data_IF_037835418606
#
_entry.id   IF_037835418606
#
_cell.length_a   1.000
_cell.length_b   1.000
_cell.length_c   1.000
_cell.angle_alpha   90.00
_cell.angle_beta   90.00
_cell.angle_gamma   90.00
#
_symmetry.space_group_name_H-M   'P 1'
#
loop_
_entity.id
_entity.type
_entity.pdbx_description
1 polymer ?
#
# COMPACT_ATOMS: atom_id res chain seq x y z
N UNK A 1 3.31 12.22 -26.49
CA UNK A 1 4.42 12.65 -25.53
C UNK A 1 5.32 12.88 -25.35
N UNK A 2 5.77 13.44 -24.65
CA UNK A 2 7.03 14.27 -24.26
C UNK A 2 8.01 13.43 -24.06
N UNK A 3 9.17 13.16 -24.47
CA UNK A 3 10.95 12.66 -24.16
C UNK A 3 10.73 12.87 -22.66
N UNK A 4 10.74 14.15 -22.26
CA UNK A 4 10.59 14.25 -20.38
C UNK A 4 9.91 13.24 -19.58
N UNK A 5 8.92 12.60 -20.01
CA UNK A 5 8.20 12.29 -18.86
C UNK A 5 8.76 10.45 -18.78
N UNK A 6 9.84 10.22 -19.74
CA UNK A 6 10.34 9.29 -19.80
C UNK A 6 11.77 9.54 -19.30
N UNK A 7 12.33 10.46 -18.43
CA UNK A 7 13.76 11.06 -18.37
C UNK A 7 14.49 11.72 -18.62
N UNK A 8 14.07 12.46 -20.27
CA UNK A 8 15.13 13.34 -20.70
C UNK A 8 14.72 14.80 -20.24
N UNK A 9 16.01 15.35 -20.42
CA UNK A 9 15.82 16.95 -19.91
C UNK A 9 15.65 17.88 -21.39
N UNK A 10 15.38 18.61 -21.25
CA UNK A 10 14.74 19.76 -22.39
C UNK A 10 16.24 19.34 -23.82
N UNK A 11 17.34 19.74 -23.09
CA UNK A 11 17.92 19.72 -24.01
C UNK A 11 18.85 18.38 -24.57
N UNK A 12 18.56 17.37 -23.91
CA UNK A 12 18.05 15.84 -24.39
C UNK A 12 17.61 15.36 -25.44
N UNK A 13 16.28 16.00 -25.01
CA UNK A 13 15.40 15.61 -26.15
C UNK A 13 15.79 16.40 -27.06
N UNK A 14 16.33 17.84 -26.85
CA UNK A 14 16.31 18.72 -28.18
C UNK A 14 18.05 18.12 -29.11
N UNK A 15 18.61 17.68 -28.76
CA UNK A 15 19.70 16.95 -29.11
C UNK A 15 19.79 15.54 -29.74
N UNK A 16 18.95 14.51 -29.15
CA UNK A 16 18.26 13.38 -29.42
C UNK A 16 17.94 13.57 -30.84
N UNK A 17 16.43 14.27 -31.14
CA UNK A 17 15.59 14.52 -32.18
C UNK A 17 16.51 15.06 -33.14
N UNK A 18 17.56 16.05 -32.75
CA UNK A 18 18.70 16.98 -34.00
C UNK A 18 19.25 15.50 -34.75
N UNK A 19 19.71 14.24 -33.77
CA UNK A 19 20.68 13.33 -34.12
C UNK A 19 19.44 12.15 -34.72
N UNK A 20 18.50 12.22 -34.84
CA UNK A 20 17.60 11.26 -35.87
C UNK A 20 17.06 11.86 -36.68
N UNK A 21 16.46 13.50 -36.70
CA UNK A 21 16.69 14.23 -37.95
C UNK A 21 17.67 14.04 -38.80
N UNK A 22 18.99 13.98 -38.28
CA UNK A 22 20.36 14.10 -38.95
C UNK A 22 21.65 13.74 -38.38
N UNK A 23 22.13 11.94 -38.77
CA UNK A 23 22.62 11.80 -37.97
C UNK A 23 24.11 11.83 -38.11
N UNK A 24 24.59 12.80 -38.82
CA UNK A 24 25.90 13.65 -39.31
C UNK A 24 25.64 15.14 -39.09
N UNK A 25 24.75 15.26 -37.49
CA UNK A 25 25.04 16.59 -36.92
C UNK A 25 26.35 16.94 -36.31
N UNK A 26 27.17 18.28 -36.74
CA UNK A 26 28.14 18.61 -35.78
C UNK A 26 28.14 19.01 -34.69
N UNK A 27 28.95 18.40 -33.98
CA UNK A 27 28.81 19.24 -32.16
C UNK A 27 28.57 20.32 -32.17
N UNK A 28 29.02 21.47 -33.31
CA UNK A 28 28.90 22.74 -32.81
C UNK A 28 27.13 22.87 -33.20
N UNK A 29 26.77 22.48 -34.16
CA UNK A 29 25.44 22.67 -34.21
C UNK A 29 24.66 21.69 -32.78
N UNK A 30 24.75 20.75 -32.73
CA UNK A 30 24.20 20.26 -31.17
C UNK A 30 24.68 21.10 -29.97
N UNK A 31 25.49 21.49 -29.49
CA UNK A 31 25.73 22.53 -28.73
C UNK A 31 24.81 23.66 -28.89
N UNK A 32 24.69 24.27 -30.48
CA UNK A 32 23.79 25.40 -30.20
C UNK A 32 22.50 25.05 -30.03
N UNK A 33 21.67 23.49 -30.03
CA UNK A 33 20.37 23.06 -30.20
C UNK A 33 20.59 23.02 -28.17
N UNK A 34 21.46 22.34 -27.81
CA UNK A 34 21.10 22.36 -26.10
C UNK A 34 20.95 23.44 -25.23
N UNK A 35 21.69 24.54 -26.08
CA UNK A 35 22.05 25.55 -25.07
C UNK A 35 22.49 25.72 -24.15
N UNK A 36 23.49 24.53 -23.54
CA UNK A 36 23.98 23.89 -22.89
C UNK A 36 25.48 23.58 -22.73
N UNK A 37 26.27 23.21 -22.20
CA UNK A 37 27.72 22.48 -22.76
C UNK A 37 26.75 20.90 -22.88
N UNK A 38 27.37 20.36 -24.35
CA UNK A 38 27.00 19.14 -24.88
C UNK A 38 27.76 17.97 -24.20
N UNK A 39 28.86 17.94 -23.13
CA UNK A 39 29.52 16.88 -22.57
C UNK A 39 28.48 16.15 -21.13
N UNK A 40 28.09 16.71 -20.71
CA UNK A 40 26.94 16.43 -19.51
C UNK A 40 25.60 15.45 -20.69
N UNK A 41 25.35 16.59 -21.47
CA UNK A 41 24.13 16.05 -22.39
C UNK A 41 24.01 14.48 -23.22
N UNK A 42 25.25 14.43 -23.39
CA UNK A 42 25.54 13.37 -24.44
C UNK A 42 25.81 11.88 -23.49
N UNK A 43 26.40 12.39 -21.94
CA UNK A 43 26.41 11.38 -21.23
C UNK A 43 25.37 11.05 -20.07
N UNK A 44 24.07 11.59 -20.69
CA UNK A 44 22.85 11.44 -20.11
C UNK A 44 22.36 10.64 -20.84
N UNK A 45 22.38 11.00 -22.05
CA UNK A 45 22.08 10.19 -23.32
C UNK A 45 22.22 8.74 -23.23
N UNK A 46 23.90 8.20 -23.46
CA UNK A 46 24.56 7.24 -23.59
C UNK A 46 24.36 6.70 -22.00
N UNK A 47 24.08 7.26 -20.76
CA UNK A 47 23.14 6.37 -19.56
C UNK A 47 21.78 6.28 -19.80
N UNK A 48 21.25 6.78 -20.33
CA UNK A 48 19.86 6.20 -21.01
C UNK A 48 19.87 5.13 -21.95
N UNK A 49 20.75 5.22 -22.71
CA UNK A 49 20.78 4.10 -23.35
C UNK A 49 20.46 4.19 -25.18
N UNK A 50 20.25 5.64 -25.58
CA UNK A 50 19.47 5.87 -26.58
C UNK A 50 20.56 6.59 -27.68
N UNK A 51 21.91 6.51 -27.11
CA UNK A 51 23.09 6.33 -28.16
C UNK A 51 23.98 5.43 -27.97
N UNK A 52 24.84 5.22 -29.18
CA UNK A 52 25.79 4.21 -29.11
C UNK A 52 27.09 5.13 -29.58
N UNK A 53 28.51 5.01 -29.42
CA UNK A 53 29.76 5.05 -29.54
C UNK A 53 29.72 4.61 -30.85
N UNK A 54 30.03 5.33 -31.99
CA UNK A 54 30.23 4.90 -33.59
C UNK A 54 31.09 6.07 -34.19
N UNK A 55 32.76 5.53 -34.04
CA UNK A 55 33.42 6.22 -34.72
C UNK A 55 33.37 6.30 -36.10
N UNK A 56 32.21 6.03 -36.93
CA UNK A 56 32.58 6.11 -38.13
C UNK A 56 31.45 8.00 -38.25
N UNK A 57 30.73 7.92 -37.55
CA UNK A 57 29.99 8.91 -37.54
C UNK A 57 30.95 10.10 -37.47
N UNK A 58 30.68 11.31 -37.75
CA UNK A 58 31.37 12.91 -37.72
C UNK A 58 30.99 13.16 -35.95
N UNK A 59 29.93 13.21 -35.44
CA UNK A 59 29.97 12.81 -34.22
C UNK A 59 29.79 11.98 -32.78
N UNK A 60 31.10 11.28 -33.42
CA UNK A 60 31.29 9.87 -32.70
C UNK A 60 30.30 9.05 -31.85
N UNK A 61 28.71 9.14 -32.53
CA UNK A 61 27.46 8.45 -31.86
C UNK A 61 26.35 8.35 -32.92
N UNK A 62 26.12 7.13 -32.82
CA UNK A 62 24.77 6.86 -33.74
C UNK A 62 23.41 6.91 -32.61
N UNK A 63 22.51 7.36 -33.24
CA UNK A 63 21.46 7.31 -32.27
C UNK A 63 20.75 5.97 -32.61
N UNK A 64 20.61 4.97 -31.33
CA UNK A 64 19.61 4.16 -31.09
C UNK A 64 17.91 4.10 -31.69
N UNK A 65 17.48 3.49 -32.46
CA UNK A 65 16.33 3.01 -33.16
C UNK A 65 15.17 3.72 -31.93
N UNK A 66 14.42 4.92 -32.26
CA UNK A 66 13.18 5.22 -30.93
C UNK A 66 12.58 4.70 -30.94
N UNK A 67 11.57 3.30 -31.94
CA UNK A 67 11.07 2.27 -31.09
C UNK A 67 11.72 1.22 -30.29
N UNK A 68 13.10 1.02 -30.62
CA UNK A 68 14.13 0.11 -29.51
C UNK A 68 14.27 0.92 -28.47
N UNK A 69 14.82 2.28 -28.62
CA UNK A 69 15.13 2.66 -27.04
C UNK A 69 13.88 3.16 -26.39
N UNK A 70 12.73 3.78 -27.04
CA UNK A 70 11.53 3.66 -26.15
C UNK A 70 10.89 2.40 -25.37
N UNK A 71 11.18 1.16 -26.45
CA UNK A 71 10.57 -0.17 -25.52
C UNK A 71 11.28 -0.60 -24.63
N UNK A 72 12.72 -0.20 -24.63
CA UNK A 72 13.65 -0.62 -23.17
C UNK A 72 13.15 0.67 -22.21
N UNK A 73 12.97 1.74 -22.48
CA UNK A 73 12.94 2.65 -21.40
C UNK A 73 11.33 2.67 -20.78
N UNK A 74 10.36 2.19 -21.55
CA UNK A 74 9.32 1.81 -21.20
C UNK A 74 8.78 0.22 -20.53
N UNK A 75 9.66 -0.87 -20.71
CA UNK A 75 9.66 -1.96 -19.87
C UNK A 75 11.19 -2.04 -18.55
N UNK A 76 11.48 -0.75 -18.41
CA UNK A 76 11.68 -0.10 -17.29
C UNK A 76 11.24 0.04 -16.53
N UNK A 77 10.42 1.51 -17.06
CA UNK A 77 9.32 2.09 -16.39
C UNK A 77 7.85 0.61 -15.79
N UNK A 78 7.89 -0.21 -16.43
CA UNK A 78 6.70 -1.19 -15.99
C UNK A 78 7.24 -2.08 -15.13
N UNK A 79 8.23 -2.37 -15.38
CA UNK A 79 9.13 -3.62 -14.56
C UNK A 79 9.30 -2.57 -12.75
N UNK A 80 9.13 -1.23 -12.65
CA UNK A 80 9.26 -0.40 -11.15
C UNK A 80 8.09 -0.27 -11.06
N UNK A 81 7.21 -0.27 -11.74
CA UNK A 81 5.54 -0.05 -11.34
C UNK A 81 5.39 -1.95 -10.57
N UNK A 82 5.92 -2.88 -11.27
CA UNK A 82 5.78 -4.44 -11.06
C UNK A 82 6.26 -4.79 -10.29
N UNK A 83 7.06 -4.11 -9.49
CA UNK A 83 7.77 -4.30 -8.26
C UNK A 83 7.15 -3.50 -7.55
N UNK A 84 7.06 -2.20 -7.42
CA UNK A 84 6.70 -1.74 -6.24
C UNK A 84 5.09 -2.02 -6.37
N UNK A 85 3.73 -2.35 -7.10
CA UNK A 85 3.07 -3.55 -6.59
C UNK A 85 2.67 -4.16 -6.11
N UNK A 86 4.09 -5.34 -6.25
CA UNK A 86 4.17 -7.03 -5.40
C UNK A 86 5.00 -6.43 -4.29
N UNK A 87 5.69 -5.34 -4.06
CA UNK A 87 6.29 -5.36 -2.57
C UNK A 87 4.67 -4.78 -1.47
N UNK A 88 3.56 -3.93 -2.56
CA UNK A 88 2.65 -3.48 -1.92
C UNK A 88 1.49 -4.47 -1.12
N UNK A 89 1.63 -5.95 -2.20
CA UNK A 89 1.03 -7.29 -2.66
C UNK A 89 1.69 -7.82 -0.99
N UNK A 90 2.58 -8.41 -1.01
CA UNK A 90 3.26 -8.65 0.11
C UNK A 90 3.32 -8.14 1.02
N UNK A 91 3.14 -6.88 1.93
CA UNK A 91 3.01 -6.43 2.72
C UNK A 91 1.36 -6.65 3.13
N UNK A 92 0.14 -6.52 2.31
CA UNK A 92 -0.95 -6.37 2.43
C UNK A 92 -1.53 -8.06 2.52
N UNK A 93 -1.01 -9.04 2.00
CA UNK A 93 -0.63 -10.81 2.28
C UNK A 93 -0.74 -10.64 4.43
N UNK A 94 0.24 -10.15 4.91
CA UNK A 94 0.39 -10.10 6.15
C UNK A 94 -0.78 -9.96 6.89
N UNK A 95 -1.76 -8.99 6.81
CA UNK A 95 -2.93 -8.66 7.43
C UNK A 95 -3.96 -9.30 7.44
N UNK A 96 -4.07 -10.39 7.07
CA UNK A 96 -4.92 -11.07 7.48
C UNK A 96 -4.67 -12.20 9.03
N UNK A 97 -3.12 -12.22 9.00
CA UNK A 97 -2.81 -13.02 10.63
C UNK A 97 -2.71 -12.02 11.55
N UNK A 98 -2.66 -10.79 11.15
CA UNK A 98 -2.71 -9.47 12.48
C UNK A 98 -3.98 -9.50 12.49
N UNK A 99 -4.97 -9.46 11.86
CA UNK A 99 -6.12 -9.19 12.01
C UNK A 99 -6.88 -10.60 12.75
N UNK A 100 -6.40 -10.98 12.75
CA UNK A 100 -6.93 -12.89 13.09
C UNK A 100 -6.74 -12.59 14.99
N UNK A 101 -5.02 -12.08 14.33
CA UNK A 101 -4.43 -11.98 16.21
C UNK A 101 -4.87 -11.14 17.10
N UNK A 102 -5.55 -10.10 16.39
CA UNK A 102 -6.33 -8.91 16.59
C UNK A 102 -7.58 -9.49 16.72
N UNK A 103 -8.00 -9.24 18.31
CA UNK A 103 -9.61 -9.85 18.40
C UNK A 103 -10.03 -7.95 19.10
N UNK A 104 -10.75 -7.98 18.38
CA UNK A 104 -11.13 -6.38 18.22
C UNK A 104 -12.48 -6.78 19.70
N UNK A 105 -12.06 -5.87 20.48
CA UNK A 105 -13.14 -5.69 21.97
C UNK A 105 -14.23 -4.71 21.26
N UNK A 106 -15.07 -4.79 22.12
CA UNK A 106 -16.37 -3.69 22.19
C UNK A 106 -16.01 -2.75 22.12
N UNK A 107 -14.77 -1.67 22.26
CA UNK A 107 -13.95 -0.90 22.36
C UNK A 107 -13.95 -0.44 21.08
N UNK A 108 -13.54 -1.14 20.29
CA UNK A 108 -13.16 -1.01 19.39
C UNK A 108 -14.22 -0.99 18.09
N UNK A 109 -14.99 -1.00 18.70
CA UNK A 109 -16.38 -1.23 17.28
C UNK A 109 -17.26 -0.08 16.92
N UNK A 110 -17.33 0.70 16.33
CA UNK A 110 -18.23 2.11 16.19
C UNK A 110 -19.57 2.44 16.79
N UNK A 111 -20.12 3.40 17.72
CA UNK A 111 -22.02 2.90 17.84
C UNK A 111 -22.43 2.92 16.97
N UNK A 112 -23.37 1.54 17.10
CA UNK A 112 -24.52 1.54 16.00
C UNK A 112 -23.85 -0.03 15.03
N UNK A 113 -22.39 -0.25 15.25
CA UNK A 113 -22.57 -1.49 14.45
C UNK A 113 -22.99 -3.46 15.52
N UNK A 114 -23.13 -4.05 14.65
CA UNK A 114 -23.34 -5.25 15.68
C UNK A 114 -22.45 -5.37 16.57
N UNK A 115 -22.65 -6.42 17.42
CA UNK A 115 -21.51 -7.32 18.33
C UNK A 115 -20.70 -7.86 17.70
N UNK A 116 -19.93 -8.10 17.82
CA UNK A 116 -19.20 -9.89 17.62
C UNK A 116 -20.02 -11.08 18.48
N UNK A 117 -19.91 -12.00 17.89
CA UNK A 117 -20.14 -13.36 18.22
C UNK A 117 -19.61 -13.31 19.53
N UNK A 118 -18.05 -13.65 19.52
CA UNK A 118 -17.67 -13.80 20.63
C UNK A 118 -18.28 -12.80 22.25
N UNK A 119 -18.71 -11.30 21.58
CA UNK A 119 -18.80 -10.42 22.83
C UNK A 119 -20.08 -10.60 23.20
N UNK A 120 -21.16 -11.17 21.75
CA UNK A 120 -22.43 -12.06 22.37
C UNK A 120 -22.41 -13.16 23.34
N UNK A 121 -21.37 -14.01 23.09
CA UNK A 121 -21.07 -15.20 23.71
C UNK A 121 -20.54 -14.89 25.34
N UNK A 122 -19.56 -13.57 25.50
CA UNK A 122 -19.70 -12.75 26.72
C UNK A 122 -20.64 -12.69 27.30
N UNK A 123 -21.30 -12.02 26.75
CA UNK A 123 -22.72 -11.19 27.34
C UNK A 123 -24.08 -12.33 27.81
N UNK A 124 -23.97 -13.40 27.61
CA UNK A 124 -25.30 -14.75 27.64
C UNK A 124 -24.19 -15.24 28.69
N UNK A 125 -23.11 -15.93 29.11
CA UNK A 125 -22.21 -15.82 29.82
C UNK A 125 -22.25 -15.39 31.07
N UNK A 126 -22.42 -13.69 30.60
CA UNK A 126 -22.39 -13.11 32.02
C UNK A 126 -24.12 -12.87 32.62
N UNK A 127 -25.08 -12.95 31.49
CA UNK A 127 -26.53 -13.06 32.08
C UNK A 127 -26.70 -14.52 32.53
N UNK A 128 -25.94 -15.18 32.46
CA UNK A 128 -26.12 -16.66 33.29
C UNK A 128 -25.45 -16.82 34.81
N UNK A 129 -24.91 -15.97 34.51
CA UNK A 129 -24.12 -15.25 36.49
C UNK A 129 -22.78 -15.87 36.64
N UNK A 130 -21.85 -16.79 35.59
CA UNK A 130 -20.85 -17.28 35.96
C UNK A 130 -19.95 -16.39 35.95
N UNK A 131 -18.45 -16.55 36.88
CA UNK A 131 -17.95 -15.52 36.99
C UNK A 131 -16.71 -15.11 35.69
N UNK A 132 -16.08 -14.33 35.90
CA UNK A 132 -15.11 -13.85 34.42
C UNK A 132 -13.95 -15.13 34.31
N UNK A 133 -13.62 -16.30 35.83
CA UNK A 133 -12.19 -16.88 35.17
C UNK A 133 -13.08 -18.20 34.68
N UNK A 134 -14.36 -18.74 34.90
CA UNK A 134 -15.40 -19.53 34.67
C UNK A 134 -15.40 -19.33 32.42
N UNK A 135 -16.02 -17.84 32.82
CA UNK A 135 -16.61 -17.31 31.35
C UNK A 135 -15.00 -17.15 30.23
N UNK A 136 -14.16 -16.99 30.74
CA UNK A 136 -12.62 -16.63 30.10
C UNK A 136 -12.29 -18.30 29.90
N UNK A 137 -12.72 -19.09 30.44
CA UNK A 137 -12.11 -20.70 30.29
C UNK A 137 -13.15 -21.43 28.79
N UNK A 138 -14.40 -20.70 29.51
CA UNK A 138 -15.25 -21.54 28.04
C UNK A 138 -14.77 -20.70 26.45
N UNK A 139 -14.52 -19.62 26.72
CA UNK A 139 -14.18 -18.57 25.46
C UNK A 139 -12.66 -18.85 25.06
N UNK A 140 -11.77 -19.41 25.79
CA UNK A 140 -10.66 -19.37 25.41
C UNK A 140 -9.55 -18.09 25.75
N UNK A 141 -10.21 -17.51 26.28
CA UNK A 141 -9.30 -16.21 26.83
C UNK A 141 -8.83 -16.22 28.06
N UNK A 142 -7.63 -15.49 28.22
CA UNK A 142 -7.45 -14.64 29.75
C UNK A 142 -7.81 -14.21 30.53
N UNK A 143 -8.30 -14.35 31.55
CA UNK A 143 -9.19 -13.59 32.66
C UNK A 143 -9.31 -11.84 32.42
N UNK A 144 -8.14 -11.41 32.31
CA UNK A 144 -7.86 -10.30 32.07
C UNK A 144 -8.20 -9.89 30.81
N UNK A 145 -7.84 -10.58 29.40
CA UNK A 145 -8.85 -10.10 28.24
C UNK A 145 -10.18 -10.52 28.33
N UNK A 146 -10.51 -11.23 28.99
CA UNK A 146 -12.00 -11.26 29.27
C UNK A 146 -12.35 -9.95 30.35
N UNK A 147 -11.92 -9.91 31.26
CA UNK A 147 -12.12 -8.36 31.96
C UNK A 147 -12.31 -7.19 31.00
N UNK A 148 -11.35 -7.07 30.26
CA UNK A 148 -11.14 -5.84 29.55
C UNK A 148 -12.10 -5.93 28.51
N UNK A 149 -12.76 -6.79 27.81
CA UNK A 149 -13.44 -6.69 26.65
C UNK A 149 -15.47 -6.76 27.49
N UNK A 150 -15.30 -7.12 28.94
CA UNK A 150 -16.81 -6.82 29.76
C UNK A 150 -16.62 -5.31 30.20
N UNK A 151 -15.39 -5.09 30.45
CA UNK A 151 -15.30 -3.21 30.62
C UNK A 151 -15.64 -2.65 29.08
N UNK A 152 -15.33 -3.35 27.96
CA UNK A 152 -15.32 -2.57 26.76
C UNK A 152 -16.95 -2.58 26.92
N UNK A 153 -18.00 -4.00 26.71
CA UNK A 153 -19.18 -4.26 26.80
C UNK A 153 -20.30 -3.27 27.71
N UNK A 154 -19.99 -3.31 29.19
CA UNK A 154 -20.87 -2.16 29.96
C UNK A 154 -20.47 -0.82 29.36
N UNK A 155 -19.38 -0.23 29.11
CA UNK A 155 -19.36 1.26 28.44
C UNK A 155 -20.22 1.14 27.38
N UNK A 156 -20.31 0.57 26.51
CA UNK A 156 -21.40 0.26 25.34
C UNK A 156 -22.52 -0.01 25.28
N UNK A 157 -22.78 -0.85 26.71
CA UNK A 157 -24.27 -0.68 26.92
C UNK A 157 -24.68 0.51 28.08
N UNK A 158 -23.85 1.14 28.32
CA UNK A 158 -24.20 2.15 29.90
C UNK A 158 -24.31 1.52 30.83
N UNK A 159 -24.09 0.99 31.07
CA UNK A 159 -24.16 -0.21 32.23
C UNK A 159 -23.09 -0.21 33.48
N UNK A 160 -24.04 0.50 34.74
CA UNK A 160 -22.95 0.38 35.90
C UNK A 160 -22.20 -1.28 36.69
N UNK A 161 -23.55 -2.25 36.07
CA UNK A 161 -22.35 -3.38 36.34
C UNK A 161 -22.43 -4.31 35.69
N UNK A 162 -22.01 -5.69 35.39
CA UNK A 162 -21.72 -7.13 34.62
C UNK A 162 -23.67 -6.97 34.40
N UNK A 163 -24.31 -7.18 35.56
CA UNK A 163 -25.52 -8.22 35.91
C UNK A 163 -26.35 -7.01 34.77
N UNK A 164 -26.28 -5.53 34.93
CA UNK A 164 -26.98 -5.04 33.95
C UNK A 164 -26.63 -4.68 32.96
N UNK A 165 -25.47 -4.96 32.54
CA UNK A 165 -24.89 -5.25 30.89
C UNK A 165 -25.27 -6.64 30.39
N UNK A 166 -25.99 -7.69 31.06
CA UNK A 166 -26.75 -8.47 31.09
C UNK A 166 -27.92 -8.77 30.52
N UNK A 167 -28.40 -7.89 31.22
CA UNK A 167 -30.03 -7.74 31.13
C UNK A 167 -30.23 -6.43 30.09
N UNK A 168 -29.52 -5.61 30.12
CA UNK A 168 -29.35 -4.36 29.03
C UNK A 168 -29.15 -5.04 27.70
N UNK A 169 -28.57 -6.26 27.37
CA UNK A 169 -28.15 -6.90 26.09
C UNK A 169 -29.45 -7.99 25.62
N UNK A 170 -29.98 -8.41 26.88
CA UNK A 170 -31.27 -9.44 26.62
C UNK A 170 -32.24 -8.27 26.08
N UNK A 171 -32.64 -6.98 26.84
CA UNK A 171 -33.54 -5.85 26.53
C UNK A 171 -33.73 -5.80 25.31
N UNK A 172 -32.49 -5.52 24.51
CA UNK A 172 -31.93 -5.04 23.32
C UNK A 172 -32.13 -6.16 22.19
N UNK A 173 -32.37 -7.71 22.93
CA UNK A 173 -32.79 -8.79 21.52
C UNK A 173 -31.11 -9.25 21.38
N UNK A 174 -30.04 -8.66 22.09
CA UNK A 174 -28.40 -9.75 21.77
C UNK A 174 -28.14 -10.68 21.82
N UNK A 175 -29.08 -10.89 23.29
CA UNK A 175 -28.67 -12.50 23.59
C UNK A 175 -30.06 -12.68 24.11
N UNK A 176 -30.43 -14.13 23.71
CA UNK A 176 -31.54 -14.63 24.30
C UNK A 176 -31.52 -15.63 25.91
N UNK A 177 -32.46 -14.58 26.67
CA UNK A 177 -32.32 -14.58 28.12
C UNK A 177 -32.35 -16.26 28.41
N UNK A 178 -31.42 -17.20 29.18
CA UNK A 178 -31.53 -18.10 29.43
C UNK A 178 -32.18 -18.85 30.02
N UNK A 179 -33.52 -19.23 29.76
CA UNK A 179 -35.16 -20.12 30.26
C UNK A 179 -33.84 -20.39 31.66
N UNK A 180 -34.82 -19.92 32.64
CA UNK A 180 -35.14 -20.99 33.99
C UNK A 180 -35.63 -22.33 33.62
#
# INVERSE_FOLDING_TARGET
MPLRDLGFSAAAEAVYRALLDNPDASTDHLSWLANTPLGPVLDALLDLGVLRPDPDTPCGLTPLNPATALAELIGRVEQDLLRRHRRAGDTRAELPELIARYQPTAADVLPGEPLSEVDRRVLELLASGITDEAAARVVGFSVRQLRRRVAALMARLEAASRFEAGVAAARRGWVRAAGR
#
